data_IF_746666820912
#
_entry.id   IF_746666820912
#
_cell.length_a   1.000
_cell.length_b   1.000
_cell.length_c   1.000
_cell.angle_alpha   90.00
_cell.angle_beta   90.00
_cell.angle_gamma   90.00
#
_symmetry.space_group_name_H-M   'P 1'
#
loop_
_entity.id
_entity.type
_entity.pdbx_description
1 polymer ?
#
# COMPACT_ATOMS: atom_id res chain seq x y z
N UNK A 1 5.17 17.39 9.59
CA UNK A 1 4.64 16.70 8.11
C UNK A 1 5.85 17.40 7.37
N UNK A 2 6.82 17.94 7.24
CA UNK A 2 7.67 17.74 6.53
C UNK A 2 8.98 16.61 6.50
N UNK A 3 9.07 16.42 7.68
CA UNK A 3 10.29 15.21 8.18
C UNK A 3 8.98 13.83 7.81
N UNK A 4 8.21 13.60 8.27
CA UNK A 4 6.93 12.57 7.70
C UNK A 4 7.11 12.44 6.11
N UNK A 5 6.98 12.99 5.46
CA UNK A 5 7.17 13.60 4.51
C UNK A 5 8.58 13.14 3.18
N UNK A 6 9.37 13.20 3.82
CA UNK A 6 10.95 13.06 3.40
C UNK A 6 10.80 11.72 4.22
N UNK A 7 10.91 10.55 5.07
CA UNK A 7 11.40 9.33 5.84
C UNK A 7 9.98 8.41 4.84
N UNK A 8 8.62 9.19 4.38
CA UNK A 8 8.58 8.17 3.02
C UNK A 8 8.84 8.49 2.33
N UNK A 9 9.32 9.31 1.54
CA UNK A 9 9.94 9.18 0.17
C UNK A 9 10.98 8.54 -0.02
N UNK A 10 11.88 8.97 1.11
CA UNK A 10 13.09 7.94 1.59
C UNK A 10 12.90 6.35 1.07
N UNK A 11 12.13 5.90 2.22
CA UNK A 11 11.08 4.55 2.21
C UNK A 11 10.63 4.07 1.17
N UNK A 12 10.47 4.90 0.18
CA UNK A 12 9.60 4.43 -1.56
C UNK A 12 11.12 4.04 -2.23
N UNK A 13 11.92 5.33 -2.01
CA UNK A 13 13.39 4.95 -2.89
C UNK A 13 14.09 3.39 -2.38
N UNK A 14 13.89 2.99 -0.86
CA UNK A 14 14.42 1.71 -0.18
C UNK A 14 13.76 0.74 -0.86
N UNK A 15 12.46 0.67 -1.46
CA UNK A 15 11.90 -0.03 -1.89
C UNK A 15 11.90 -0.37 -2.65
N UNK A 16 12.17 0.85 -4.50
CA UNK A 16 12.33 0.68 -5.68
C UNK A 16 13.68 -0.11 -5.48
N UNK A 17 14.51 -0.12 -5.24
CA UNK A 17 16.09 -0.05 -4.95
C UNK A 17 15.88 -1.61 -4.48
N UNK A 18 15.11 -2.40 -3.61
CA UNK A 18 15.04 -3.44 -3.08
C UNK A 18 14.58 -4.02 -4.63
N UNK A 19 13.25 -3.32 -5.00
CA UNK A 19 12.81 -4.36 -6.01
C UNK A 19 13.60 -4.38 -7.58
N UNK A 20 14.52 -3.61 -7.73
CA UNK A 20 15.08 -3.41 -8.91
C UNK A 20 16.26 -4.93 -8.85
N UNK A 21 16.57 -4.51 -7.59
CA UNK A 21 17.76 -5.58 -7.31
C UNK A 21 16.88 -7.13 -7.36
N UNK A 22 15.74 -7.30 -6.76
CA UNK A 22 15.12 -8.77 -6.60
C UNK A 22 14.60 -9.28 -8.15
N UNK A 23 14.47 -8.31 -9.04
CA UNK A 23 14.03 -8.57 -10.48
C UNK A 23 15.18 -8.72 -11.41
N UNK A 24 16.11 -8.07 -10.91
CA UNK A 24 17.36 -8.44 -11.43
C UNK A 24 18.18 -9.99 -11.25
N UNK A 25 17.65 -10.31 -10.48
CA UNK A 25 18.07 -11.46 -9.73
C UNK A 25 17.92 -12.77 -10.58
N UNK A 26 16.58 -13.21 -10.98
CA UNK A 26 15.65 -14.03 -12.14
C UNK A 26 15.57 -13.69 -13.25
N UNK A 27 15.84 -14.88 -14.18
CA UNK A 27 16.05 -14.35 -15.51
C UNK A 27 14.85 -14.36 -16.51
N UNK A 28 13.59 -14.44 -15.65
CA UNK A 28 11.97 -14.14 -16.10
C UNK A 28 12.10 -12.66 -16.10
N UNK A 29 12.25 -12.07 -14.73
CA UNK A 29 11.68 -10.46 -14.46
C UNK A 29 12.73 -9.59 -14.69
N UNK A 30 14.05 -10.24 -14.97
CA UNK A 30 15.35 -9.26 -15.34
C UNK A 30 14.79 -8.03 -15.80
N UNK A 31 14.49 -8.14 -17.24
CA UNK A 31 14.04 -7.16 -18.09
C UNK A 31 12.77 -6.02 -17.83
N UNK A 32 12.54 -6.25 -16.75
CA UNK A 32 11.16 -5.68 -16.28
C UNK A 32 11.83 -4.90 -14.90
N UNK A 33 13.10 -5.13 -14.51
CA UNK A 33 13.95 -4.24 -13.74
C UNK A 33 14.04 -2.78 -13.74
N UNK A 34 13.78 -2.17 -14.96
CA UNK A 34 13.97 -0.89 -15.58
C UNK A 34 12.62 -0.20 -15.50
N UNK A 35 11.51 -1.15 -15.65
CA UNK A 35 9.86 -0.52 -15.71
C UNK A 35 9.74 -0.55 -14.79
N UNK A 36 9.89 -0.14 -13.31
CA UNK A 36 9.66 -0.05 -11.89
C UNK A 36 8.97 1.69 -11.97
N UNK A 37 7.99 1.61 -11.63
CA UNK A 37 7.40 2.90 -11.96
C UNK A 37 7.19 3.34 -10.44
N UNK A 38 7.30 4.80 -10.31
CA UNK A 38 7.33 5.46 -8.92
C UNK A 38 6.15 6.38 -9.02
N UNK A 39 5.20 5.98 -8.97
CA UNK A 39 3.54 6.53 -9.02
C UNK A 39 3.38 7.86 -8.02
N UNK A 40 3.58 7.79 -7.13
CA UNK A 40 3.59 8.66 -6.20
C UNK A 40 4.28 9.88 -6.33
N UNK A 41 5.15 9.84 -7.82
CA UNK A 41 5.83 11.29 -7.94
C UNK A 41 5.12 12.09 -8.89
N UNK A 42 4.00 11.05 -9.66
CA UNK A 42 3.20 11.92 -10.65
C UNK A 42 2.05 12.19 -9.60
N UNK A 43 1.98 12.27 -8.49
CA UNK A 43 0.61 13.54 -8.12
C UNK A 43 0.15 11.91 -7.25
N UNK A 44 -0.81 12.44 -6.17
CA UNK A 44 -1.50 11.54 -5.22
C UNK A 44 -2.85 10.79 -5.53
N UNK A 45 -3.53 9.89 -4.89
CA UNK A 45 -4.74 9.55 -5.40
C UNK A 45 -4.49 8.33 -6.27
N UNK A 46 -3.63 7.61 -6.27
CA UNK A 46 -3.89 6.59 -6.66
C UNK A 46 -3.95 5.13 -5.82
N UNK A 47 -3.72 5.68 -4.86
CA UNK A 47 -3.90 4.35 -3.72
C UNK A 47 -2.52 3.52 -3.85
N UNK A 48 -1.75 3.43 -4.13
CA UNK A 48 -0.47 2.66 -4.23
C UNK A 48 0.89 3.90 -4.56
N UNK A 49 2.06 3.44 -3.86
CA UNK A 49 3.42 4.17 -4.16
C UNK A 49 4.01 4.03 -5.49
N UNK A 50 4.44 2.31 -5.81
CA UNK A 50 5.09 2.22 -6.55
C UNK A 50 4.52 1.12 -7.68
N UNK A 51 4.65 0.48 -9.02
CA UNK A 51 4.42 -0.36 -9.79
C UNK A 51 5.69 -1.36 -10.31
N UNK A 52 5.25 -2.08 -9.75
CA UNK A 52 6.38 -3.23 -9.93
C UNK A 52 5.84 -4.54 -10.51
N UNK A 53 6.74 -5.69 -10.21
CA UNK A 53 6.32 -6.87 -11.43
C UNK A 53 6.67 -8.34 -10.65
N UNK A 54 5.80 -9.31 -10.61
CA UNK A 54 6.65 -10.73 -10.40
C UNK A 54 5.94 -11.82 -11.26
N UNK A 55 6.59 -13.00 -10.56
CA UNK A 55 6.25 -13.83 -11.94
C UNK A 55 4.52 -14.32 -11.11
N UNK A 56 4.11 -14.37 -12.44
CA UNK A 56 2.36 -15.22 -12.13
C UNK A 56 2.32 -16.36 -11.16
N UNK A 57 1.56 -16.63 -10.17
CA UNK A 57 1.62 -18.19 -9.23
C UNK A 57 1.48 -19.18 -10.23
N UNK A 58 0.32 -18.23 -11.35
CA UNK A 58 -0.40 -19.80 -11.94
C UNK A 58 0.25 -19.95 -13.33
N UNK A 59 0.97 -18.88 -13.59
CA UNK A 59 1.95 -18.94 -14.67
C UNK A 59 3.47 -18.68 -15.36
N UNK A 60 4.52 -19.72 -14.35
CA UNK A 60 5.42 -19.74 -14.59
C UNK A 60 6.54 -18.77 -15.18
N UNK A 61 5.96 -18.70 -16.31
CA UNK A 61 6.90 -18.01 -17.66
C UNK A 61 6.46 -16.37 -17.76
N UNK A 62 4.68 -16.12 -16.72
CA UNK A 62 4.52 -15.23 -17.42
C UNK A 62 4.69 -14.24 -16.19
N UNK A 63 4.93 -12.85 -16.40
CA UNK A 63 5.30 -11.68 -15.43
C UNK A 63 3.83 -11.29 -15.11
N UNK A 64 3.49 -10.66 -14.00
CA UNK A 64 2.22 -9.65 -13.65
C UNK A 64 2.65 -8.56 -13.01
N UNK A 65 2.01 -7.47 -13.14
CA UNK A 65 2.34 -6.33 -12.00
C UNK A 65 1.66 -6.67 -10.58
N UNK A 66 2.66 -6.05 -9.85
CA UNK A 66 2.55 -5.84 -8.42
C UNK A 66 2.45 -4.03 -8.12
N UNK A 67 1.77 -4.30 -7.04
CA UNK A 67 1.15 -2.38 -6.98
C UNK A 67 1.31 -2.77 -5.04
N UNK A 68 2.59 -1.48 -4.91
CA UNK A 68 3.15 -1.81 -3.89
C UNK A 68 3.26 -0.22 -3.10
N UNK A 69 2.02 -0.59 -1.93
CA UNK A 69 2.28 0.69 -0.87
C UNK A 69 3.12 0.46 0.19
N UNK A 70 4.09 1.86 0.43
CA UNK A 70 5.04 1.66 1.57
C UNK A 70 4.95 2.65 2.17
N UNK A 71 4.88 1.93 3.69
CA UNK A 71 4.63 2.61 5.04
C UNK A 71 5.83 2.31 5.53
N UNK A 72 6.56 3.38 5.84
CA UNK A 72 7.62 3.94 6.90
C UNK A 72 7.43 4.20 8.30
N UNK A 73 8.59 3.42 9.31
CA UNK A 73 8.10 4.12 10.82
C UNK A 73 9.63 3.88 11.18
N UNK A 74 10.12 4.75 12.16
CA UNK A 74 11.00 4.45 13.24
C UNK A 74 10.66 3.51 14.00
N UNK A 75 9.43 3.10 14.50
CA UNK A 75 9.10 1.89 15.59
C UNK A 75 9.43 0.42 15.19
N UNK A 76 9.19 -0.55 15.31
CA UNK A 76 9.56 -1.66 15.04
C UNK A 76 8.32 -2.51 14.09
N UNK A 77 9.03 -3.79 13.65
CA UNK A 77 8.28 -4.77 12.50
C UNK A 77 6.75 -4.86 12.78
N UNK A 78 6.56 -4.87 13.89
CA UNK A 78 4.73 -5.07 14.01
C UNK A 78 4.31 -3.37 14.71
N UNK A 79 4.49 -2.51 15.01
CA UNK A 79 4.65 -0.93 14.86
C UNK A 79 3.00 -1.47 13.70
N UNK A 80 1.81 -0.63 14.35
CA UNK A 80 0.72 -0.10 13.38
C UNK A 80 0.46 0.57 12.49
N UNK A 81 0.51 0.64 11.15
CA UNK A 81 -0.05 1.21 10.18
C UNK A 81 -1.39 1.77 9.61
N UNK A 82 -1.60 3.14 9.28
CA UNK A 82 -2.70 3.44 8.87
C UNK A 82 -2.96 3.37 7.36
N UNK A 83 -4.20 3.09 6.91
CA UNK A 83 -4.34 3.12 5.39
C UNK A 83 -5.62 4.26 5.09
N UNK A 84 -5.66 4.95 3.90
CA UNK A 84 -6.77 5.76 3.53
C UNK A 84 -7.40 5.08 3.09
N UNK A 85 -9.06 5.75 2.66
CA UNK A 85 -10.17 5.06 2.14
C UNK A 85 -9.59 4.56 0.85
N UNK A 86 -8.89 5.44 0.27
CA UNK A 86 -8.85 5.21 -1.36
C UNK A 86 -7.91 3.93 -0.90
N UNK A 87 -6.65 3.85 -0.53
CA UNK A 87 -5.80 2.78 0.02
C UNK A 87 -5.96 1.78 -0.04
N UNK A 88 -7.23 1.53 0.82
CA UNK A 88 -8.10 0.56 1.18
C UNK A 88 -9.11 -0.15 0.36
N UNK A 89 -9.58 1.14 -0.47
CA UNK A 89 -10.77 0.75 -1.67
C UNK A 89 -9.71 0.45 -2.78
N UNK A 90 -8.39 0.64 -2.95
CA UNK A 90 -7.92 -0.16 -4.10
C UNK A 90 -7.21 -1.11 -3.67
N UNK A 91 -6.69 -1.47 -2.68
CA UNK A 91 -6.02 -3.07 -1.93
C UNK A 91 -7.26 -3.54 -2.09
N UNK A 92 -8.64 -3.75 -2.02
CA UNK A 92 -9.60 -4.52 -1.69
C UNK A 92 -10.17 -4.87 -3.59
N UNK A 93 -9.82 -3.96 -4.77
CA UNK A 93 -9.94 -4.30 -5.93
C UNK A 93 -8.68 -4.99 -6.49
N UNK A 94 -7.29 -4.75 -6.12
CA UNK A 94 -6.12 -5.29 -6.44
C UNK A 94 -5.92 -6.93 -5.98
N UNK A 95 -6.74 -7.10 -4.80
CA UNK A 95 -6.52 -8.14 -4.20
C UNK A 95 -5.33 -8.62 -3.72
N UNK A 96 -4.65 -9.77 -3.96
CA UNK A 96 -3.21 -10.26 -3.84
C UNK A 96 -2.19 -9.52 -4.66
N UNK A 97 -2.40 -8.76 -5.47
CA UNK A 97 -1.67 -8.23 -6.41
C UNK A 97 -1.54 -6.82 -5.63
N UNK A 98 -1.99 -6.17 -4.63
CA UNK A 98 -1.78 -5.13 -3.50
C UNK A 98 -1.12 -5.42 -2.55
N UNK A 99 0.61 -5.37 -2.17
CA UNK A 99 0.94 -5.42 -1.38
C UNK A 99 1.49 -4.36 -0.64
N UNK A 100 1.76 -4.44 0.57
CA UNK A 100 2.47 -3.28 2.20
C UNK A 100 4.04 -3.45 2.24
N UNK A 101 4.52 -3.15 1.95
CA UNK A 101 6.30 -2.56 2.02
C UNK A 101 6.13 -2.21 3.04
N UNK A 102 6.64 -2.96 4.50
CA UNK A 102 6.93 -2.17 5.77
C UNK A 102 8.04 -1.61 5.77
N UNK A 103 8.70 -0.82 5.96
CA UNK A 103 9.87 -0.26 6.09
C UNK A 103 9.83 0.51 7.68
N UNK A 104 10.44 -0.05 8.51
CA UNK A 104 10.70 -0.47 9.92
C UNK A 104 12.55 0.30 10.41
N UNK A 105 12.25 0.17 11.75
CA UNK A 105 13.62 0.78 12.59
C UNK A 105 14.34 1.88 11.53
N UNK A 106 13.44 2.69 11.29
CA UNK A 106 14.46 3.07 9.97
C UNK A 106 15.61 4.30 10.42
N UNK A 107 15.40 4.42 11.58
CA UNK A 107 16.62 5.87 12.37
C UNK A 107 17.41 5.55 12.30
N UNK A 108 17.77 3.51 12.68
CA UNK A 108 18.69 2.44 13.02
C UNK A 108 19.46 2.26 12.11
N UNK A 109 18.63 1.06 11.52
CA UNK A 109 18.80 0.26 10.55
C UNK A 109 17.67 0.07 9.87
N UNK A 110 17.27 0.43 8.44
CA UNK A 110 15.88 0.39 7.96
C UNK A 110 16.31 -1.05 7.65
N UNK A 111 14.69 -1.76 7.88
CA UNK A 111 14.77 -3.28 7.54
C UNK A 111 13.20 -3.21 6.65
N UNK A 112 13.21 -3.96 6.68
CA UNK A 112 11.75 -4.50 5.41
C UNK A 112 11.52 -5.62 5.67
N UNK A 113 9.81 -5.36 5.87
CA UNK A 113 8.66 -6.29 6.21
C UNK A 113 7.58 -6.55 4.86
N UNK A 114 7.40 -7.40 4.25
CA UNK A 114 6.53 -7.52 3.06
C UNK A 114 5.26 -8.49 4.06
N UNK A 115 4.40 -7.62 3.51
CA UNK A 115 2.63 -8.07 3.47
C UNK A 115 2.33 -8.14 2.43
N UNK A 116 2.35 -9.30 1.79
CA UNK A 116 1.70 -10.07 0.75
C UNK A 116 0.25 -10.28 0.25
N UNK A 117 -0.52 -10.55 1.01
CA UNK A 117 -2.05 -10.37 1.43
C UNK A 117 -2.40 -9.06 2.81
N UNK A 118 -2.98 -8.24 2.84
CA UNK A 118 -3.41 -7.35 3.27
C UNK A 118 -4.95 -7.49 4.12
N UNK A 119 -5.29 -8.44 3.51
CA UNK A 119 -6.81 -9.30 4.03
C UNK A 119 -6.34 -10.73 4.51
N UNK A 120 -5.36 -11.05 4.92
CA UNK A 120 -5.19 -12.18 5.47
C UNK A 120 -5.51 -12.01 6.80
N UNK A 121 -6.32 -13.13 7.23
CA UNK A 121 -6.70 -13.54 9.36
C UNK A 121 -6.15 -13.09 9.99
N UNK A 122 -4.26 -12.78 10.12
CA UNK A 122 -3.50 -12.98 11.17
C UNK A 122 -3.40 -11.03 11.10
N UNK A 123 -4.07 -10.39 10.14
CA UNK A 123 -4.12 -8.99 10.09
C UNK A 123 -5.43 -8.51 10.75
N UNK A 124 -5.65 -7.10 11.26
CA UNK A 124 -6.42 -6.78 12.13
C UNK A 124 -6.90 -5.24 11.10
N UNK A 125 -7.99 -4.78 10.42
CA UNK A 125 -8.26 -3.54 10.12
C UNK A 125 -9.34 -2.82 10.99
N UNK A 126 -8.57 -2.11 11.42
CA UNK A 126 -10.05 -1.74 12.06
C UNK A 126 -10.21 0.06 11.74
N UNK A 127 -11.61 0.59 11.49
CA UNK A 127 -11.63 1.91 10.70
C UNK A 127 -11.53 2.58 12.20
N UNK A 128 -10.94 4.20 12.04
CA UNK A 128 -10.39 4.74 13.43
C UNK A 128 -11.25 6.06 12.90
N UNK A 129 -11.40 6.66 11.59
CA UNK A 129 -11.90 8.47 11.68
C UNK A 129 -13.26 7.87 11.01
N UNK A 130 -14.17 8.97 11.22
CA UNK A 130 -15.47 9.10 10.22
C UNK A 130 -15.33 10.58 10.30
N UNK A 131 -16.29 11.06 8.79
CA UNK A 131 -16.77 12.11 8.47
C UNK A 131 -17.78 12.67 8.11
N UNK A 132 -18.20 13.61 9.09
CA UNK A 132 -19.68 14.04 9.65
C UNK A 132 -19.63 15.60 8.41
N UNK A 133 -20.88 15.20 7.79
CA UNK A 133 -20.99 16.73 6.51
C UNK A 133 -21.92 16.43 6.35
N UNK A 134 -23.01 18.11 6.04
CA UNK A 134 -23.89 17.72 5.94
C UNK A 134 -24.48 17.37 4.66
N UNK A 135 -25.80 16.63 4.16
CA UNK A 135 -26.59 15.83 3.21
C UNK A 135 -27.09 16.65 2.14
N UNK A 136 -27.20 16.98 1.13
CA UNK A 136 -28.04 17.35 0.01
C UNK A 136 -29.44 16.95 -0.19
N UNK A 137 -30.62 17.59 -0.43
CA UNK A 137 -32.03 17.09 -0.37
C UNK A 137 -31.85 16.26 -1.04
N UNK A 138 -31.66 15.73 -2.16
CA UNK A 138 -31.53 14.86 -3.17
C UNK A 138 -30.95 13.43 -2.79
N UNK A 139 -30.42 13.53 -1.50
CA UNK A 139 -28.52 12.23 -0.96
C UNK A 139 -29.81 11.34 -0.24
N UNK A 140 -31.30 12.09 0.35
CA UNK A 140 -32.11 11.79 1.55
C UNK A 140 -31.92 9.84 1.18
N UNK A 141 -32.33 9.53 0.36
CA UNK A 141 -32.48 7.82 -0.04
C UNK A 141 -31.38 7.39 0.31
N UNK A 142 -30.50 7.76 -0.19
CA UNK A 142 -28.87 6.89 0.14
C UNK A 142 -28.61 6.99 1.67
N UNK A 143 -29.06 7.93 2.60
CA UNK A 143 -28.67 7.86 4.03
C UNK A 143 -29.32 6.74 4.77
N UNK A 144 -27.64 6.03 5.09
CA UNK A 144 -27.98 4.71 5.83
C UNK A 144 -28.39 5.23 7.04
N UNK A 145 -29.55 4.68 7.85
CA UNK A 145 -30.59 5.14 8.66
C UNK A 145 -29.49 4.43 9.91
N UNK A 146 -29.14 5.11 10.84
CA UNK A 146 -28.18 4.57 12.15
C UNK A 146 -29.22 4.12 13.14
N UNK A 147 -28.48 2.81 13.41
CA UNK A 147 -29.44 2.25 14.25
C UNK A 147 -30.31 2.69 15.65
N UNK A 148 -31.24 2.32 15.86
CA UNK A 148 -32.10 3.22 16.63
C UNK A 148 -31.51 2.99 18.33
N UNK A 149 -30.54 2.66 18.45
CA UNK A 149 -30.19 2.25 19.77
C UNK A 149 -29.05 3.37 19.92
N UNK A 150 -28.38 4.08 19.27
CA UNK A 150 -27.25 4.60 19.13
C UNK A 150 -27.67 6.35 19.87
N UNK A 151 -27.59 6.26 20.97
CA UNK A 151 -28.22 7.69 21.78
C UNK A 151 -27.26 8.35 22.40
#
# INVERSE_FOLDING_TARGET
AIRNTEKGLQGEYLVINYERERLMKNTITKSYADKITHVSESGDGHGYDIISYDINPDASNEVIEIYIEVKTTTGNRDAPFYLSDNELNVARIKGELYKIYRVYDYNTAPKLKIIDNLFDETLEIKPINYIVKGVNQNDKHTKNQLPKNTI
#
